data_IF_128362069379
#
_entry.id   IF_128362069379
#
_cell.length_a   1.000
_cell.length_b   1.000
_cell.length_c   1.000
_cell.angle_alpha   90.00
_cell.angle_beta   90.00
_cell.angle_gamma   90.00
#
_symmetry.space_group_name_H-M   'P 1'
#
loop_
_entity.id
_entity.type
_entity.pdbx_description
1 polymer ?
#
# COMPACT_ATOMS: atom_id res chain seq x y z
N UNK A 1 -1.80 15.75 -11.28
CA UNK A 1 -0.89 14.70 -11.84
C UNK A 1 -1.87 14.12 -13.30
N UNK A 2 -1.65 13.51 -14.03
CA UNK A 2 -2.39 12.51 -15.15
C UNK A 2 -1.54 11.38 -15.59
N UNK A 3 -1.91 9.90 -15.55
CA UNK A 3 -1.08 9.18 -15.98
C UNK A 3 -1.92 8.74 -17.35
N UNK A 4 -1.25 8.81 -18.25
CA UNK A 4 -1.99 7.96 -19.69
C UNK A 4 -3.66 8.61 -19.70
N UNK A 5 -3.62 10.09 -19.28
CA UNK A 5 -4.63 10.56 -19.53
C UNK A 5 -5.54 10.25 -18.54
N UNK A 6 -5.52 9.56 -17.74
CA UNK A 6 -6.34 9.13 -15.98
C UNK A 6 -5.57 10.27 -15.11
N UNK A 7 -6.67 11.17 -14.41
CA UNK A 7 -6.31 12.06 -13.68
C UNK A 7 -6.19 11.19 -12.00
N UNK A 8 -4.82 11.39 -11.72
CA UNK A 8 -4.48 10.83 -10.69
C UNK A 8 -4.34 11.99 -9.33
N UNK A 9 -5.22 11.70 -8.37
CA UNK A 9 -5.10 12.24 -6.98
C UNK A 9 -4.28 11.22 -5.69
N UNK A 10 -3.53 11.62 -5.26
CA UNK A 10 -2.47 10.89 -3.73
C UNK A 10 -2.82 11.43 -2.92
N UNK A 11 -3.27 10.88 -1.94
CA UNK A 11 -3.37 11.84 -0.45
C UNK A 11 -2.47 10.73 0.38
N UNK A 12 -1.28 11.58 0.71
CA UNK A 12 -0.59 11.31 1.44
C UNK A 12 -0.70 11.69 3.34
N UNK A 13 -0.78 10.29 3.76
CA UNK A 13 -1.13 10.19 5.62
C UNK A 13 0.42 10.58 6.17
N UNK A 14 -0.20 11.57 7.05
CA UNK A 14 1.41 11.37 8.58
C UNK A 14 1.22 9.80 8.95
N UNK A 15 2.18 9.77 10.03
CA UNK A 15 2.11 7.94 10.63
C UNK A 15 1.27 7.91 11.27
N UNK A 16 -0.36 8.64 11.48
CA UNK A 16 -1.33 8.75 11.80
C UNK A 16 -2.14 7.18 11.91
N UNK A 17 -1.60 6.18 11.42
CA UNK A 17 -2.14 4.82 11.41
C UNK A 17 -0.97 3.78 12.42
N UNK A 18 0.47 4.52 12.31
CA UNK A 18 0.92 3.49 13.23
C UNK A 18 0.76 3.20 14.43
N UNK A 19 -0.30 3.59 15.07
CA UNK A 19 -0.65 3.20 16.24
C UNK A 19 -2.43 3.24 16.82
N UNK A 20 -2.71 2.49 17.53
CA UNK A 20 -3.95 2.36 18.04
C UNK A 20 -4.35 4.05 18.95
N UNK A 21 -3.29 5.00 19.13
CA UNK A 21 -3.14 5.78 19.85
C UNK A 21 -4.14 7.19 19.33
N UNK A 22 -5.28 7.11 18.88
CA UNK A 22 -6.40 8.14 18.62
C UNK A 22 -6.47 9.35 19.49
N UNK A 23 -5.64 10.15 19.56
CA UNK A 23 -5.65 11.28 20.26
C UNK A 23 -6.38 12.05 19.37
N UNK A 24 -7.02 13.36 19.51
CA UNK A 24 -7.43 14.45 19.05
C UNK A 24 -7.10 15.24 17.75
N UNK A 25 -5.65 15.27 17.69
CA UNK A 25 -5.05 15.69 16.78
C UNK A 25 -5.29 13.98 15.48
N UNK A 26 -4.71 13.11 15.58
CA UNK A 26 -4.78 11.89 14.74
C UNK A 26 -6.38 11.88 14.66
N UNK A 27 -7.26 11.82 15.27
CA UNK A 27 -8.73 11.85 14.61
C UNK A 27 -8.89 12.50 13.68
N UNK A 28 -8.12 14.09 13.75
CA UNK A 28 -8.66 15.21 13.03
C UNK A 28 -7.91 14.90 11.59
N UNK A 29 -6.65 14.56 11.72
CA UNK A 29 -6.10 14.39 10.58
C UNK A 29 -6.70 12.99 9.63
N UNK A 30 -7.17 11.90 10.08
CA UNK A 30 -8.18 11.09 9.74
C UNK A 30 -8.85 11.26 9.46
N UNK A 31 -10.36 12.28 9.81
CA UNK A 31 -11.43 13.07 9.05
C UNK A 31 -10.84 13.89 8.13
N UNK A 32 -9.59 14.27 7.72
CA UNK A 32 -9.75 15.30 7.00
C UNK A 32 -9.02 14.32 5.94
N UNK A 33 -8.39 12.79 5.53
CA UNK A 33 -8.43 12.28 4.68
C UNK A 33 -9.25 11.25 4.37
N UNK A 34 -10.25 11.03 5.09
CA UNK A 34 -11.50 10.50 4.58
C UNK A 34 -12.45 11.55 3.29
N UNK A 35 -12.16 13.16 4.24
CA UNK A 35 -12.80 14.20 2.96
C UNK A 35 -11.91 14.37 1.78
N UNK A 36 -10.99 14.24 2.22
CA UNK A 36 -9.73 14.55 0.92
C UNK A 36 -10.08 13.28 -0.09
N UNK A 37 -10.44 11.99 0.24
CA UNK A 37 -10.85 11.26 -0.16
C UNK A 37 -12.18 10.73 -0.66
N UNK A 38 -13.39 11.34 -0.66
CA UNK A 38 -14.90 11.24 -0.81
C UNK A 38 -14.95 11.26 -2.14
N UNK A 39 -15.31 10.23 -2.96
CA UNK A 39 -16.63 9.63 -1.97
C UNK A 39 -15.68 7.97 -1.21
N UNK A 40 -14.70 7.82 -1.62
CA UNK A 40 -14.03 7.21 -0.98
C UNK A 40 -12.36 6.91 -2.14
N UNK A 41 -11.51 5.97 -1.42
CA UNK A 41 -10.03 5.77 -2.27
C UNK A 41 -10.44 5.03 -3.35
N UNK A 42 -10.12 4.47 -4.30
CA UNK A 42 -9.98 4.09 -5.20
C UNK A 42 -9.26 2.52 -4.88
N UNK A 43 -8.10 3.06 -4.47
CA UNK A 43 -7.20 1.86 -3.84
C UNK A 43 -6.12 2.19 -2.31
N UNK A 44 -5.88 1.74 -1.80
CA UNK A 44 -5.22 1.90 -0.69
C UNK A 44 -4.12 1.16 -1.36
N UNK A 45 -2.81 2.36 -0.81
CA UNK A 45 -1.51 1.44 -0.77
C UNK A 45 -1.05 1.59 0.59
N UNK A 46 -0.46 0.56 1.27
CA UNK A 46 0.53 0.11 1.95
C UNK A 46 2.04 0.08 1.86
N UNK A 47 2.85 0.74 2.51
CA UNK A 47 3.74 0.91 1.93
C UNK A 47 5.07 -0.29 2.84
N UNK A 48 5.72 -1.02 3.13
CA UNK A 48 6.72 -1.93 4.16
C UNK A 48 7.69 -1.74 3.11
N UNK A 49 8.99 -1.77 3.97
CA UNK A 49 10.47 -1.87 3.59
C UNK A 49 10.62 -3.62 3.43
N UNK A 50 11.26 -4.10 2.25
CA UNK A 50 11.46 -5.74 1.82
C UNK A 50 12.40 -6.01 3.45
N UNK A 51 11.94 -7.11 4.18
CA UNK A 51 12.51 -8.20 5.22
C UNK A 51 12.29 -7.04 6.00
N UNK A 52 11.89 -6.07 6.51
CA UNK A 52 11.39 -5.32 7.62
C UNK A 52 9.75 -5.24 7.59
N UNK A 53 9.37 -6.44 7.41
CA UNK A 53 7.54 -6.07 7.71
C UNK A 53 7.50 -6.31 9.51
N UNK A 54 7.28 -4.88 10.27
CA UNK A 54 6.96 -5.27 11.74
C UNK A 54 5.78 -5.23 12.48
N UNK A 55 5.63 -5.56 13.57
CA UNK A 55 4.46 -5.35 14.59
C UNK A 55 3.99 -3.74 13.95
N UNK A 56 4.40 -2.62 13.91
CA UNK A 56 3.90 -1.50 13.50
C UNK A 56 2.88 -1.43 12.41
N UNK A 57 3.38 -2.49 11.21
CA UNK A 57 3.15 -2.34 9.66
C UNK A 57 1.92 -3.28 10.19
N UNK A 58 1.61 -4.37 10.89
CA UNK A 58 0.33 -4.82 11.06
C UNK A 58 -0.46 -4.15 11.55
N UNK A 59 -0.13 -3.49 12.77
CA UNK A 59 -0.71 -2.51 13.06
C UNK A 59 -1.34 -1.30 12.46
N UNK A 60 -0.68 -0.54 11.58
CA UNK A 60 -1.12 0.67 10.51
C UNK A 60 -2.51 -0.09 9.52
N UNK A 61 -1.79 -1.53 8.61
CA UNK A 61 -2.73 -2.34 8.09
C UNK A 61 -4.30 -2.63 8.85
N UNK A 62 -4.20 -2.72 10.34
CA UNK A 62 -5.27 -3.15 11.38
C UNK A 62 -6.12 -1.45 11.58
N UNK A 63 -5.46 -0.22 11.57
CA UNK A 63 -5.72 0.98 11.72
C UNK A 63 -6.68 1.26 10.98
N UNK A 64 -5.94 0.96 9.52
CA UNK A 64 -6.81 1.50 8.05
C UNK A 64 -8.21 0.48 8.18
N UNK A 65 -8.06 -0.46 8.17
CA UNK A 65 -9.12 -1.38 8.24
C UNK A 65 -10.35 -0.98 9.02
N UNK A 66 -9.88 -0.32 10.62
CA UNK A 66 -10.52 0.16 11.21
C UNK A 66 -11.55 1.65 10.59
N UNK A 67 -10.37 2.54 10.05
CA UNK A 67 -11.37 3.27 9.07
C UNK A 67 -12.11 3.31 8.20
N UNK A 68 -11.51 2.52 7.09
CA UNK A 68 -12.35 2.26 6.05
C UNK A 68 -13.25 1.10 5.78
N UNK A 69 -13.42 0.69 6.75
CA UNK A 69 -14.12 -0.66 7.03
C UNK A 69 -13.33 -2.19 6.24
N UNK A 70 -13.70 -3.11 6.60
CA UNK A 70 -12.78 -4.59 6.29
C UNK A 70 -12.69 -4.64 4.73
N UNK A 71 -13.39 -4.11 3.91
CA UNK A 71 -13.87 -4.45 3.08
C UNK A 71 -12.49 -4.01 2.52
N UNK A 72 -12.01 -2.88 2.79
CA UNK A 72 -11.14 -2.30 2.09
C UNK A 72 -9.42 -2.91 2.12
N UNK A 73 -9.11 -4.05 2.50
CA UNK A 73 -8.01 -4.57 2.40
C UNK A 73 -8.63 -5.55 1.03
N UNK A 74 -9.39 -5.43 0.43
CA UNK A 74 -9.31 -5.91 -1.27
C UNK A 74 -9.09 -4.74 -2.18
N UNK A 75 -9.20 -3.67 -1.56
CA UNK A 75 -8.61 -2.33 -2.47
C UNK A 75 -6.95 -1.87 -2.39
N UNK A 76 -6.82 -2.75 -1.17
CA UNK A 76 -4.98 -2.51 -0.55
C UNK A 76 -4.09 -3.16 -1.51
N UNK A 77 -3.02 -2.32 -1.82
CA UNK A 77 -2.04 -2.90 -2.27
C UNK A 77 -1.19 -2.52 -1.55
N UNK A 78 0.04 -4.17 -1.24
CA UNK A 78 1.05 -3.88 -0.36
C UNK A 78 2.29 -3.20 -1.29
N UNK A 79 2.79 -2.35 -0.84
CA UNK A 79 4.31 -1.47 -1.44
C UNK A 79 5.13 -1.98 -0.95
N UNK A 80 6.56 -2.76 -1.53
CA UNK A 80 7.39 -3.16 -1.07
C UNK A 80 8.44 -2.61 -1.53
N UNK A 81 9.37 -1.19 -0.69
CA UNK A 81 10.71 -0.71 -0.89
C UNK A 81 11.58 -1.47 -0.45
N UNK A 82 13.21 -0.55 -1.05
CA UNK A 82 14.17 -1.23 -1.24
C UNK A 82 14.37 -2.43 -1.79
N UNK A 83 13.67 -2.45 -2.75
CA UNK A 83 13.66 -3.80 -3.60
C UNK A 83 15.27 -4.25 -4.02
N UNK A 84 16.27 -3.30 -4.37
CA UNK A 84 17.53 -3.99 -4.18
C UNK A 84 18.45 -4.65 -2.85
N UNK A 85 17.43 -4.55 -1.99
CA UNK A 85 17.99 -5.51 -0.72
C UNK A 85 17.73 -6.86 -1.26
N UNK A 86 16.67 -7.29 -2.28
CA UNK A 86 16.48 -9.07 -2.75
C UNK A 86 17.86 -9.12 -3.19
N UNK A 87 18.65 -8.55 -3.39
CA UNK A 87 19.51 -9.00 -4.62
C UNK A 87 19.68 -9.45 -6.10
N UNK A 88 18.64 -9.16 -6.64
CA UNK A 88 17.69 -9.44 -7.80
C UNK A 88 16.65 -10.89 -7.57
N UNK A 89 16.35 -11.22 -6.59
CA UNK A 89 15.32 -12.30 -6.15
C UNK A 89 13.95 -11.70 -6.43
N UNK A 90 13.06 -12.45 -7.58
CA UNK A 90 11.50 -11.88 -7.20
C UNK A 90 11.18 -11.73 -5.73
N UNK A 91 10.48 -10.61 -6.54
CA UNK A 91 9.87 -10.17 -4.68
C UNK A 91 8.72 -11.47 -4.73
N UNK A 92 8.16 -12.01 -5.51
CA UNK A 92 6.69 -13.09 -5.29
C UNK A 92 7.92 -14.56 -4.64
N UNK A 93 9.58 -14.43 -4.43
CA UNK A 93 9.59 -15.58 -4.16
C UNK A 93 9.58 -15.36 -2.30
N UNK A 94 10.41 -14.27 -2.36
CA UNK A 94 10.28 -13.52 -0.95
C UNK A 94 9.05 -13.30 -0.04
N UNK A 95 7.96 -12.90 -0.56
CA UNK A 95 6.84 -13.55 0.24
C UNK A 95 6.44 -14.53 0.79
N UNK A 96 6.56 -15.87 -0.55
CA UNK A 96 5.86 -16.56 0.34
C UNK A 96 6.99 -17.90 0.57
N UNK A 97 8.74 -17.54 0.31
CA UNK A 97 8.90 -18.22 1.64
C UNK A 97 9.68 -17.44 2.83
N UNK A 98 8.86 -16.22 3.35
CA UNK A 98 8.71 -15.82 4.55
C UNK A 98 8.40 -16.34 5.83
N UNK A 99 8.81 -16.34 6.51
CA UNK A 99 8.78 -17.19 7.84
C UNK A 99 7.73 -16.06 8.32
N UNK A 100 7.55 -14.45 8.32
CA UNK A 100 6.30 -14.10 8.72
C UNK A 100 5.23 -14.16 8.19
N UNK A 101 4.19 -14.84 9.39
CA UNK A 101 2.95 -15.14 9.03
C UNK A 101 2.31 -14.14 9.19
N UNK A 102 2.22 -12.78 9.81
CA UNK A 102 1.25 -11.73 9.74
C UNK A 102 1.61 -11.00 8.41
N UNK A 103 3.24 -11.12 7.46
CA UNK A 103 3.50 -10.49 6.30
C UNK A 103 2.11 -11.43 5.20
N UNK A 104 2.19 -12.80 5.80
CA UNK A 104 1.88 -13.69 4.34
C UNK A 104 0.32 -13.69 4.96
N UNK A 105 -0.17 -13.36 5.68
CA UNK A 105 -1.76 -13.32 5.90
C UNK A 105 -2.23 -11.87 5.70
N UNK A 106 -1.50 -10.64 5.62
CA UNK A 106 -1.99 -9.67 5.13
C UNK A 106 -2.21 -9.45 3.62
N UNK A 107 -0.94 -10.34 3.12
CA UNK A 107 -0.83 -10.32 1.38
C UNK A 107 -1.96 -10.66 0.66
N UNK A 108 -2.68 -12.29 1.69
CA UNK A 108 -4.00 -13.19 1.27
C UNK A 108 -5.17 -12.66 1.48
N UNK A 109 -5.01 -11.29 2.18
CA UNK A 109 -5.77 -10.63 2.56
C UNK A 109 -6.25 -9.63 1.57
N UNK A 110 -5.55 -8.91 1.29
CA UNK A 110 -4.79 -7.87 -0.26
C UNK A 110 -5.18 -8.62 -1.24
N UNK A 111 -6.20 -9.72 -1.35
CA UNK A 111 -5.55 -10.31 -3.20
C UNK A 111 -4.12 -10.92 -3.73
N UNK A 112 -3.60 -10.97 -3.26
CA UNK A 112 -2.29 -10.63 -3.34
C UNK A 112 -1.87 -9.82 -4.30
N UNK A 113 -2.38 -8.57 -4.20
CA UNK A 113 -2.33 -6.79 -4.79
C UNK A 113 -1.33 -6.34 -3.45
N UNK A 114 0.29 -6.94 -4.39
CA UNK A 114 1.57 -6.43 -3.84
C UNK A 114 2.29 -5.69 -5.08
N UNK A 115 2.87 -4.95 -4.96
CA UNK A 115 4.67 -4.53 -5.96
C UNK A 115 5.77 -4.44 -5.53
N UNK A 116 7.09 -4.14 -6.47
CA UNK A 116 8.10 -3.31 -5.28
C UNK A 116 8.33 -2.49 -6.33
N UNK A 117 8.69 -1.86 -5.54
CA UNK A 117 8.85 0.34 -5.76
C UNK A 117 10.76 0.57 -5.08
N UNK A 118 11.65 0.99 -6.33
CA UNK A 118 13.17 1.22 -5.78
C UNK A 118 12.84 3.00 -5.97
N UNK A 119 12.34 3.58 -4.65
CA UNK A 119 12.88 5.19 -4.59
C UNK A 119 13.94 5.61 -4.95
N UNK A 120 14.81 4.76 -5.47
CA UNK A 120 15.92 5.72 -6.03
C UNK A 120 15.75 5.27 -7.33
N UNK A 121 14.83 4.95 -8.29
CA UNK A 121 15.04 4.80 -10.03
C UNK A 121 15.30 6.10 -10.75
N UNK A 122 15.40 5.66 -11.75
CA UNK A 122 15.42 7.10 -12.51
C UNK A 122 15.58 6.49 -13.94
N UNK A 123 14.69 7.60 -14.83
CA UNK A 123 14.58 7.06 -16.11
C UNK A 123 13.30 5.89 -16.64
N UNK A 124 14.36 5.43 -17.24
CA UNK A 124 13.25 3.69 -17.98
C UNK A 124 13.41 3.19 -16.34
N UNK A 125 14.00 2.56 -15.44
CA UNK A 125 13.55 1.91 -14.56
C UNK A 125 12.08 2.66 -13.61
N UNK A 126 12.47 3.92 -13.42
CA UNK A 126 11.54 4.51 -12.63
C UNK A 126 10.19 5.01 -13.86
N UNK A 127 10.44 4.83 -14.90
CA UNK A 127 8.89 4.87 -15.76
C UNK A 127 8.32 3.28 -15.62
N UNK A 128 9.24 2.40 -15.77
CA UNK A 128 8.80 1.27 -15.80
C UNK A 128 8.05 0.43 -14.36
N UNK A 129 8.35 0.63 -13.00
CA UNK A 129 7.73 0.91 -11.69
C UNK A 129 6.45 1.63 -11.28
N UNK A 130 6.37 2.63 -12.13
CA UNK A 130 5.76 3.54 -11.97
C UNK A 130 4.22 2.85 -12.67
N UNK A 131 4.34 2.68 -14.16
CA UNK A 131 3.81 1.76 -14.92
C UNK A 131 2.99 0.26 -14.21
N UNK A 132 3.82 -0.29 -13.53
CA UNK A 132 3.46 -1.57 -12.87
C UNK A 132 2.64 -0.92 -11.98
N UNK A 133 2.98 0.09 -11.27
CA UNK A 133 1.85 0.19 -9.92
C UNK A 133 0.45 0.30 -10.57
N UNK A 134 1.14 1.20 -11.30
CA UNK A 134 -0.41 1.55 -12.15
C UNK A 134 -1.74 0.58 -12.83
N UNK A 135 -0.71 -0.43 -13.60
CA UNK A 135 -1.21 -1.78 -13.64
C UNK A 135 -1.56 -2.38 -12.77
N UNK A 136 -1.70 -2.60 -11.15
CA UNK A 136 -1.49 -3.20 -10.15
C UNK A 136 -3.02 -2.20 -9.73
N UNK A 137 -3.15 -1.06 -9.99
CA UNK A 137 -3.96 -0.13 -9.25
C UNK A 137 -5.18 -0.14 -10.16
N UNK A 138 -5.18 -0.35 -11.32
CA UNK A 138 -6.29 -0.88 -12.25
C UNK A 138 -6.75 -1.83 -12.22
N UNK A 139 -5.94 -2.72 -11.71
CA UNK A 139 -6.76 -4.57 -11.73
C UNK A 139 -7.64 -4.29 -10.20
N UNK A 140 -6.45 -3.52 -9.39
CA UNK A 140 -7.73 -3.78 -8.01
C UNK A 140 -8.59 -3.19 -7.76
N UNK A 141 -8.85 -1.94 -8.67
CA UNK A 141 -10.42 -1.53 -8.94
C UNK A 141 -10.88 -1.90 -9.78
N UNK A 142 -10.97 -2.77 -10.57
CA UNK A 142 -11.55 -3.77 -11.39
C UNK A 142 -12.31 -4.76 -10.72
N UNK A 143 -11.16 -5.50 -10.28
CA UNK A 143 -11.31 -6.65 -9.42
C UNK A 143 -12.66 -6.61 -8.27
N UNK A 144 -13.06 -5.20 -8.02
CA UNK A 144 -13.55 -5.06 -6.76
C UNK A 144 -14.75 -3.41 -6.79
N UNK A 145 -14.92 -3.63 -8.40
CA UNK A 145 -15.88 -2.40 -8.86
C UNK A 145 -16.94 -3.36 -9.97
#
# INVERSE_FOLDING_TARGET
ESWQGTKISVVNTPAIFDSEDYNEIVRRQIMACIELSWPGPHALILVTQVGRFTAEDAVAAKCVQDVFGSECTRHTIVLFTCMEDLGGDPLQEYIWTSDNKNLRVLIRRCKNHFCGFNNKAVGVEWERQVSELMEMVQRTVSENG
#
